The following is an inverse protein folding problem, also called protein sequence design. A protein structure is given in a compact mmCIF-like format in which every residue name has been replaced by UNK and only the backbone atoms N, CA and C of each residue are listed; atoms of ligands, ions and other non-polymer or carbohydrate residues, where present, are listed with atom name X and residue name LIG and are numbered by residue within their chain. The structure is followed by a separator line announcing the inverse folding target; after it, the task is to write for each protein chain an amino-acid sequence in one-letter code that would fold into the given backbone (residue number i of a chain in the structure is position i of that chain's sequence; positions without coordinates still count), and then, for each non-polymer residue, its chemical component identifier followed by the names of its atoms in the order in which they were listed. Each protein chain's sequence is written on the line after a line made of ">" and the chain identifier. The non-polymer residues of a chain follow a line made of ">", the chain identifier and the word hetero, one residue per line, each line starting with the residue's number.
data_IF_797598373219
#
_entry.id   IF_797598373219
#
_cell.length_a   1.000
_cell.length_b   1.000
_cell.length_c   1.000
_cell.angle_alpha   90.00
_cell.angle_beta   90.00
_cell.angle_gamma   90.00
#
_symmetry.space_group_name_H-M   'P 1'
#
loop_
_entity.id
_entity.type
_entity.pdbx_description
1 polymer ?
#
# COMPACT_ATOMS: atom_id res chain seq x y z
N UNK A 1 -30.72 13.46 -24.19
CA UNK A 1 -30.66 12.30 -24.12
C UNK A 1 -29.96 11.68 -22.80
N UNK A 2 -30.41 12.03 -21.25
CA UNK A 2 -29.28 11.56 -20.12
C UNK A 2 -29.13 10.17 -20.11
N UNK A 3 -27.48 9.93 -20.09
CA UNK A 3 -27.29 8.85 -20.24
C UNK A 3 -27.62 8.57 -18.56
N UNK A 4 -29.28 7.65 -19.01
CA UNK A 4 -29.38 6.85 -17.46
C UNK A 4 -28.30 5.79 -17.50
N UNK A 5 -28.09 5.20 -16.49
CA UNK A 5 -28.08 3.94 -15.70
C UNK A 5 -26.80 3.38 -16.13
N UNK A 6 -25.51 4.44 -15.41
CA UNK A 6 -24.08 3.73 -14.47
C UNK A 6 -24.33 3.74 -13.28
N UNK A 7 -24.56 2.86 -12.41
CA UNK A 7 -24.80 2.63 -10.92
C UNK A 7 -22.93 2.86 -10.55
N UNK A 8 -22.80 3.92 -10.18
CA UNK A 8 -21.64 3.94 -9.73
C UNK A 8 -21.03 3.46 -8.55
N UNK A 9 -20.01 2.66 -8.91
CA UNK A 9 -19.31 1.95 -7.62
C UNK A 9 -19.06 2.98 -6.81
N UNK A 10 -19.19 2.32 -5.39
CA UNK A 10 -18.98 3.54 -4.80
C UNK A 10 -17.33 3.34 -4.08
N UNK A 11 -16.60 3.95 -4.38
CA UNK A 11 -14.69 4.11 -3.95
C UNK A 11 -14.66 4.64 -2.61
N UNK A 12 -14.25 3.35 -1.74
CA UNK A 12 -13.04 3.49 -0.69
C UNK A 12 -11.57 3.43 -1.14
N UNK A 13 -11.38 4.70 -0.05
CA UNK A 13 -9.89 4.99 0.30
C UNK A 13 -9.22 3.96 1.30
N UNK A 14 -8.42 3.73 1.54
CA UNK A 14 -7.11 3.44 2.46
C UNK A 14 -5.97 4.07 2.10
N UNK A 15 -6.01 5.05 3.59
CA UNK A 15 -4.66 5.57 3.42
C UNK A 15 -3.65 5.37 4.18
N UNK A 16 -2.17 5.62 3.07
CA UNK A 16 -1.14 4.76 3.68
C UNK A 16 -0.01 5.33 3.22
N UNK A 17 1.47 5.02 3.06
CA UNK A 17 2.47 4.91 2.46
C UNK A 17 2.60 3.56 1.02
N UNK A 18 2.07 2.78 1.40
CA UNK A 18 2.33 1.34 0.65
C UNK A 18 3.25 0.96 0.33
N UNK A 19 4.57 1.44 1.07
CA UNK A 19 5.62 1.06 0.26
C UNK A 19 6.41 -0.45 0.27
N UNK A 20 6.06 -1.08 1.63
CA UNK A 20 6.34 -2.32 1.99
C UNK A 20 5.32 -3.65 1.03
N UNK A 21 3.91 -3.19 1.28
CA UNK A 21 2.59 -3.50 0.98
C UNK A 21 2.56 -4.51 2.24
N UNK A 22 2.65 -4.28 3.58
CA UNK A 22 2.54 -5.68 3.89
C UNK A 22 1.43 -6.13 5.12
N UNK A 23 1.51 -6.89 5.99
CA UNK A 23 -0.19 -7.53 6.06
C UNK A 23 -0.56 -6.36 6.78
N UNK A 24 -0.41 -5.21 7.70
CA UNK A 24 -0.88 -3.55 7.95
C UNK A 24 -1.63 -3.13 6.96
N UNK A 25 -1.03 -3.33 5.76
CA UNK A 25 -1.60 -2.56 4.74
C UNK A 25 -2.27 -3.65 4.07
N UNK A 26 -2.61 -5.04 4.27
CA UNK A 26 -3.77 -6.11 3.45
C UNK A 26 -4.90 -5.63 4.03
N UNK A 27 -4.57 -5.54 5.77
CA UNK A 27 -5.68 -5.56 7.18
C UNK A 27 -6.25 -4.01 5.98
N UNK A 28 -6.20 -2.72 5.91
CA UNK A 28 -6.50 -1.47 5.30
C UNK A 28 -7.10 -1.69 4.22
N UNK A 29 -6.59 -2.39 3.33
CA UNK A 29 -7.33 -2.79 1.98
C UNK A 29 -8.25 -3.82 2.02
N UNK A 30 -8.31 -4.77 2.76
CA UNK A 30 -9.67 -5.60 3.12
C UNK A 30 -10.82 -5.04 3.73
N UNK A 31 -10.22 -3.94 4.99
CA UNK A 31 -11.08 -2.98 5.61
C UNK A 31 -12.21 -1.95 4.51
N UNK A 32 -11.31 -1.41 3.69
CA UNK A 32 -11.99 -0.67 2.55
C UNK A 32 -12.59 -1.76 1.57
N UNK A 33 -12.54 -2.94 1.17
CA UNK A 33 -13.34 -3.76 0.86
C UNK A 33 -14.69 -4.15 1.27
N UNK A 34 -14.38 -4.09 2.97
CA UNK A 34 -15.71 -4.52 3.54
C UNK A 34 -16.44 -3.57 3.71
N UNK A 35 -15.61 -2.28 3.83
CA UNK A 35 -16.78 -0.77 4.03
C UNK A 35 -17.59 -0.39 2.88
N UNK A 36 -17.18 -1.20 1.62
CA UNK A 36 -18.28 -0.77 0.76
C UNK A 36 -19.41 -1.97 0.59
N UNK A 37 -19.42 -2.80 1.35
CA UNK A 37 -20.81 -3.50 1.27
C UNK A 37 -22.06 -3.22 2.10
N UNK A 38 -21.16 -2.47 3.69
CA UNK A 38 -22.19 -2.37 4.29
C UNK A 38 -23.49 -1.70 3.84
N UNK A 39 -23.41 -0.85 2.55
CA UNK A 39 -24.61 -0.43 1.82
C UNK A 39 -25.64 -1.09 1.11
N UNK A 40 -25.06 -2.39 0.83
CA UNK A 40 -25.57 -2.99 -0.20
C UNK A 40 -26.60 -4.33 0.16
N UNK A 41 -27.00 -4.03 1.19
CA UNK A 41 -27.88 -5.14 1.69
C UNK A 41 -29.30 -4.87 1.57
N UNK A 42 -29.91 -3.66 1.26
CA UNK A 42 -30.88 -3.21 0.54
C UNK A 42 -31.78 -3.12 -0.30
N UNK A 43 -30.58 -3.00 -1.46
CA UNK A 43 -30.73 -3.98 -3.19
C UNK A 43 -30.08 -4.66 -3.45
N UNK A 44 -31.06 -5.89 -4.28
CA UNK A 44 -31.23 -6.89 -5.00
C UNK A 44 -29.97 -6.76 -6.02
N UNK A 45 -29.30 -5.65 -5.86
CA UNK A 45 -28.20 -5.80 -7.39
C UNK A 45 -26.68 -5.25 -6.61
N UNK A 46 -25.80 -6.77 -6.98
CA UNK A 46 -25.01 -6.24 -6.92
C UNK A 46 -23.60 -5.26 -7.17
N UNK A 47 -23.65 -4.33 -6.15
CA UNK A 47 -22.45 -3.01 -6.86
C UNK A 47 -20.84 -3.86 -7.01
N UNK A 48 -20.29 -3.52 -7.73
CA UNK A 48 -19.25 -3.49 -7.29
C UNK A 48 -18.32 -2.71 -6.55
N UNK A 49 -17.59 -3.58 -5.99
CA UNK A 49 -16.84 -2.78 -4.62
C UNK A 49 -15.54 -2.58 -4.84
N UNK A 50 -15.34 -0.99 -5.32
CA UNK A 50 -13.78 -0.77 -5.68
C UNK A 50 -12.92 -0.42 -3.88
N UNK A 51 -12.38 -0.98 -3.58
CA UNK A 51 -11.02 -0.31 -2.74
C UNK A 51 -9.74 0.43 -3.12
N UNK A 52 -9.78 1.75 -3.07
CA UNK A 52 -8.37 1.92 -3.83
C UNK A 52 -7.39 2.87 -2.25
N UNK A 53 -6.31 2.04 -2.50
CA UNK A 53 -5.08 2.57 -2.20
C UNK A 53 -4.84 3.90 -2.69
N UNK A 54 -4.79 5.06 -1.42
CA UNK A 54 -4.63 6.03 -1.86
C UNK A 54 -2.76 6.36 -1.23
N UNK A 55 -2.01 6.45 -2.25
CA UNK A 55 0.21 6.51 -1.94
C UNK A 55 -0.19 8.09 -2.22
N UNK A 56 1.17 8.35 -1.40
CA UNK A 56 1.20 9.73 -2.00
C UNK A 56 2.70 9.76 -2.65
N UNK A 57 2.85 10.16 -4.12
CA UNK A 57 3.93 10.00 -4.62
C UNK A 57 5.11 11.66 -4.39
N UNK A 58 6.08 11.02 -4.94
CA UNK A 58 7.12 12.19 -5.08
C UNK A 58 7.49 12.70 -3.46
N UNK A 59 6.84 12.40 -2.46
CA UNK A 59 7.31 12.85 -1.21
C UNK A 59 8.40 13.04 -0.79
N UNK A 60 10.01 12.13 -1.21
CA UNK A 60 11.24 12.31 -0.63
C UNK A 60 11.38 13.74 -1.30
N UNK A 61 11.30 13.86 -2.56
CA UNK A 61 12.12 15.08 -3.52
C UNK A 61 11.34 16.36 -2.97
N UNK A 62 10.10 16.35 -2.62
CA UNK A 62 9.10 17.50 -2.00
C UNK A 62 9.18 17.81 -0.63
N UNK A 63 9.81 16.86 -0.03
CA UNK A 63 10.13 17.07 1.70
C UNK A 63 11.94 17.00 1.79
N UNK A 64 12.64 16.97 0.43
CA UNK A 64 14.19 17.30 0.50
C UNK A 64 14.77 15.85 1.47
N UNK A 65 13.98 15.06 1.52
CA UNK A 65 14.45 13.49 2.06
C UNK A 65 15.77 12.93 1.25
N UNK A 66 16.19 12.35 1.69
CA UNK A 66 17.33 11.31 0.31
C UNK A 66 16.18 9.82 -0.12
N UNK A 67 16.15 10.04 -1.27
CA UNK A 67 15.05 8.43 -1.98
C UNK A 67 15.40 7.62 -1.07
N UNK A 68 14.69 6.44 -1.07
CA UNK A 68 15.44 5.28 -0.60
C UNK A 68 14.11 4.13 -1.89
N UNK A 69 15.38 2.55 -1.93
CA UNK A 69 14.48 2.38 -3.03
C UNK A 69 13.41 1.76 -2.27
N UNK A 70 12.58 1.54 -3.23
CA UNK A 70 10.85 1.05 -1.99
C UNK A 70 11.49 -0.78 -1.55
N UNK A 71 10.19 -1.28 -0.81
CA UNK A 71 10.67 -2.95 -0.30
C UNK A 71 10.04 -3.38 -1.69
N UNK A 72 8.73 -3.08 -2.12
CA UNK A 72 8.15 -3.60 -3.20
C UNK A 72 8.31 -2.42 -4.35
N UNK A 73 8.71 -3.32 -5.29
CA UNK A 73 9.17 -2.80 -6.76
C UNK A 73 7.59 -2.39 -7.37
N UNK A 74 7.79 -1.05 -7.75
CA UNK A 74 6.54 -0.18 -8.52
C UNK A 74 5.77 -1.34 -9.55
N UNK A 75 6.60 -2.15 -10.28
CA UNK A 75 5.87 -3.03 -10.83
C UNK A 75 5.71 -4.70 -10.85
N UNK A 76 5.87 -4.66 -9.86
CA UNK A 76 4.75 -6.10 -8.63
C UNK A 76 4.03 -5.59 -7.78
N UNK A 77 3.42 -4.17 -7.93
CA UNK A 77 2.72 -3.98 -6.83
C UNK A 77 1.39 -4.47 -7.22
N UNK A 78 1.25 -4.47 -8.73
CA UNK A 78 -0.04 -4.64 -9.04
C UNK A 78 -0.59 -6.27 -9.02
N UNK A 79 0.38 -7.46 -9.01
CA UNK A 79 0.35 -8.75 -8.64
C UNK A 79 -0.03 -8.98 -7.56
N UNK A 80 0.68 -7.75 -6.85
CA UNK A 80 0.19 -7.88 -5.04
C UNK A 80 -1.11 -7.38 -4.64
N UNK A 81 -1.71 -6.21 -5.30
CA UNK A 81 -2.86 -6.13 -4.96
C UNK A 81 -3.88 -7.25 -5.89
N UNK A 82 -3.61 -7.94 -6.92
CA UNK A 82 -4.18 -8.72 -7.43
C UNK A 82 -4.03 -10.17 -6.36
N UNK A 83 -3.20 -10.90 -5.88
CA UNK A 83 -3.21 -11.38 -4.92
C UNK A 83 -4.22 -11.42 -3.71
N UNK A 84 -4.08 -10.04 -3.50
CA UNK A 84 -4.97 -9.87 -2.27
C UNK A 84 -6.55 -9.65 -2.26
N UNK A 85 -6.67 -9.01 -3.89
CA UNK A 85 -8.20 -9.43 -4.28
C UNK A 85 -8.59 -10.38 -4.50
N UNK A 86 -7.56 -11.85 -5.16
CA UNK A 86 -8.30 -13.12 -4.92
C UNK A 86 -8.29 -13.77 -3.62
N UNK A 87 -7.54 -13.11 -2.73
CA UNK A 87 -7.58 -13.99 -0.95
C UNK A 87 -9.03 -13.56 -0.55
N UNK A 88 -9.25 -12.35 -0.99
CA UNK A 88 -10.75 -11.51 -0.17
C UNK A 88 -11.92 -12.23 -0.82
N UNK A 89 -11.74 -12.70 -1.98
CA UNK A 89 -13.10 -13.58 -2.84
C UNK A 89 -13.11 -14.65 -2.28
N UNK A 90 -12.30 -15.41 -2.12
CA UNK A 90 -11.59 -16.37 -1.19
C UNK A 90 -12.36 -16.91 0.21
N UNK A 91 -12.05 -15.74 0.96
CA UNK A 91 -12.52 -15.35 2.40
C UNK A 91 -14.16 -15.57 2.81
N UNK A 92 -14.56 -14.65 1.22
CA UNK A 92 -16.42 -14.37 0.80
C UNK A 92 -16.62 -15.38 0.27
N UNK A 93 -16.49 -16.65 0.05
CA UNK A 93 -17.35 -17.46 -0.44
C UNK A 93 -17.76 -17.21 -1.61
N UNK A 94 -17.45 -16.18 -2.57
CA UNK A 94 -17.51 -15.90 -4.08
C UNK A 94 -17.47 -16.25 -4.51
N UNK A 95 -18.19 -17.04 -5.71
CA UNK A 95 -18.13 -17.85 -6.93
C UNK A 95 -17.37 -17.37 -7.77
N UNK A 96 -16.73 -17.73 -8.23
CA UNK A 96 -15.27 -17.66 -9.40
C UNK A 96 -16.20 -16.57 -10.04
N UNK A 97 -17.57 -16.85 -10.90
CA UNK A 97 -18.16 -16.14 -11.89
C UNK A 97 -18.01 -14.13 -11.77
N UNK A 98 -18.44 -13.78 -10.55
CA UNK A 98 -18.58 -12.83 -9.62
C UNK A 98 -17.01 -12.21 -8.92
N UNK A 99 -16.08 -12.75 -9.23
CA UNK A 99 -15.01 -12.39 -8.87
C UNK A 99 -14.32 -11.54 -9.21
N UNK A 100 -14.49 -10.57 -10.11
CA UNK A 100 -15.00 -9.23 -10.81
C UNK A 100 -15.58 -8.03 -9.80
N UNK A 101 -16.40 -8.58 -8.39
CA UNK A 101 -16.77 -7.97 -7.09
C UNK A 101 -15.77 -7.19 -6.16
N UNK A 102 -14.50 -8.01 -6.45
CA UNK A 102 -13.55 -7.15 -5.53
C UNK A 102 -12.51 -6.67 -6.05
N UNK A 103 -12.14 -5.45 -6.55
CA UNK A 103 -11.00 -4.70 -6.88
C UNK A 103 -10.33 -3.92 -6.14
N UNK A 104 -8.85 -4.10 -5.29
CA UNK A 104 -8.15 -3.47 -4.81
C UNK A 104 -7.27 -2.76 -6.05
N UNK A 105 -7.36 -1.23 -6.04
CA UNK A 105 -6.28 -0.84 -6.95
C UNK A 105 -5.58 0.50 -5.91
N UNK A 106 -4.49 0.69 -6.73
CA UNK A 106 -3.65 1.44 -6.50
C UNK A 106 -3.76 2.83 -7.04
N UNK A 107 -4.12 4.00 -6.11
CA UNK A 107 -3.92 5.85 -6.97
C UNK A 107 -2.47 6.67 -6.18
N UNK A 108 -1.93 6.76 -6.81
CA UNK A 108 -0.81 8.04 -6.23
C UNK A 108 -1.61 9.19 -7.22
N UNK A 109 -1.13 9.90 -5.60
CA UNK A 109 -1.55 11.47 -5.54
C UNK A 109 -0.23 12.31 -5.57
N UNK A 110 0.55 13.36 -6.12
CA UNK A 110 1.06 13.78 -6.02
C UNK A 110 1.44 14.69 -4.52
N UNK A 111 2.45 14.42 -4.07
CA UNK A 111 2.24 14.75 -2.49
C UNK A 111 2.71 16.47 -2.33
N UNK A 112 3.22 16.95 -3.38
CA UNK A 112 3.21 18.42 -3.62
C UNK A 112 1.57 18.79 -3.65
N UNK A 113 0.40 18.54 -3.94
CA UNK A 113 -0.74 19.28 -4.70
C UNK A 113 -1.30 18.94 -3.10
N UNK A 114 -1.17 18.34 -2.02
CA UNK A 114 -2.06 18.12 -1.11
C UNK A 114 -1.12 18.77 0.23
N UNK A 115 0.19 18.46 0.09
CA UNK A 115 1.36 19.48 1.47
C UNK A 115 0.73 20.50 2.04
N UNK A 116 0.27 21.07 1.62
CA UNK A 116 -0.19 22.67 2.33
C UNK A 116 -1.70 22.45 2.72
N UNK A 117 -2.39 21.30 2.37
CA UNK A 117 -3.64 21.23 3.04
C UNK A 117 -3.88 21.04 4.83
N UNK A 118 -4.61 21.83 5.19
CA UNK A 118 -5.27 21.28 6.34
C UNK A 118 -5.85 20.04 6.75
N UNK A 119 -5.49 19.31 7.50
CA UNK A 119 -6.29 18.10 7.76
C UNK A 119 -8.27 18.13 7.39
N UNK A 120 -8.31 19.00 7.47
CA UNK A 120 -10.18 19.62 7.11
C UNK A 120 -10.31 19.43 5.98
N UNK A 121 -9.10 20.38 5.67
CA UNK A 121 -9.28 20.90 3.57
C UNK A 121 -9.22 19.55 2.72
N UNK A 122 -8.19 18.89 3.78
CA UNK A 122 -7.77 17.35 3.07
C UNK A 122 -9.34 16.68 2.65
N UNK A 123 -9.73 16.50 3.88
CA UNK A 123 -10.94 15.27 3.91
C UNK A 123 -12.26 15.75 3.39
N UNK A 124 -12.21 17.11 3.10
CA UNK A 124 -13.19 17.79 2.24
C UNK A 124 -13.27 17.44 0.50
N UNK A 125 -11.46 17.53 0.59
CA UNK A 125 -11.09 17.26 -0.88
C UNK A 125 -11.61 15.34 -1.21
N UNK A 126 -11.04 15.04 -0.81
CA UNK A 126 -11.57 13.57 -0.65
C UNK A 126 -12.94 13.43 -1.35
N UNK A 127 -13.87 14.16 -0.35
CA UNK A 127 -15.01 13.83 -0.95
C UNK A 127 -15.64 14.11 -2.05
N UNK A 128 -15.44 16.22 -1.84
CA UNK A 128 -15.98 17.02 -2.88
C UNK A 128 -15.15 16.96 -4.88
N UNK A 129 -14.08 16.40 -4.43
CA UNK A 129 -13.48 16.29 -5.56
C UNK A 129 -13.19 15.24 -6.01
N UNK A 130 -13.05 14.10 -5.32
CA UNK A 130 -12.87 12.70 -5.69
C UNK A 130 -13.89 11.83 -5.17
N UNK A 131 -14.88 12.66 -5.07
CA UNK A 131 -16.12 11.90 -4.67
C UNK A 131 -15.93 10.38 -3.98
N UNK A 132 -15.38 10.44 -3.33
CA UNK A 132 -14.68 9.70 -1.91
C UNK A 132 -16.15 8.85 -1.34
N UNK A 133 -16.69 7.71 -1.00
CA UNK A 133 -17.19 7.57 -0.14
C UNK A 133 -17.47 6.53 1.72
N UNK A 134 -15.84 6.47 1.64
CA UNK A 134 -15.00 6.33 3.20
C UNK A 134 -14.05 5.93 2.74
N UNK A 135 -13.58 6.91 4.08
CA UNK A 135 -12.04 6.45 4.17
C UNK A 135 -11.67 5.25 5.34
N UNK A 136 -10.41 4.91 4.68
CA UNK A 136 -10.36 3.40 6.09
C UNK A 136 -8.54 4.11 6.21
N UNK A 137 -8.20 3.94 7.65
CA UNK A 137 -6.93 4.81 7.65
C UNK A 137 -6.40 3.32 9.40
N UNK A 138 -4.77 3.64 9.14
CA UNK A 138 -4.42 2.78 11.05
C UNK A 138 -4.51 3.67 12.42
N UNK A 139 -5.06 3.34 12.70
CA UNK A 139 -5.12 4.17 14.34
C UNK A 139 -3.77 5.08 14.42
N UNK A 140 -2.46 5.11 14.09
CA UNK A 140 -1.33 6.14 14.42
C UNK A 140 -1.53 6.72 12.91
N UNK A 141 -2.64 6.79 12.00
CA UNK A 141 -2.59 7.21 11.33
C UNK A 141 -2.52 9.27 11.42
N UNK A 142 -1.02 9.74 10.59
CA UNK A 142 -1.07 11.35 10.61
C UNK A 142 -1.20 12.13 9.13
N UNK A 143 -2.11 12.88 9.11
CA UNK A 143 -2.25 13.53 7.76
C UNK A 143 -2.41 15.20 8.22
N UNK A 144 -2.49 15.50 6.67
CA UNK A 144 -2.73 17.30 6.72
C UNK A 144 -1.08 18.12 6.60
N UNK A 145 -1.17 18.88 6.75
CA UNK A 145 -0.10 19.98 6.76
C UNK A 145 0.99 19.86 8.01
N UNK A 146 2.05 19.41 7.93
CA UNK A 146 2.68 18.83 8.52
C UNK A 146 2.28 17.92 9.83
N UNK A 147 1.44 16.97 9.36
CA UNK A 147 1.02 15.84 9.94
C UNK A 147 -0.01 15.85 11.13
N UNK A 148 -0.24 17.21 11.19
CA UNK A 148 -1.02 18.07 12.47
C UNK A 148 -2.75 17.12 12.62
N UNK A 149 -3.10 16.21 11.11
CA UNK A 149 -4.49 15.90 11.38
C UNK A 149 -4.13 14.26 12.60
N UNK A 150 -5.22 13.89 13.06
CA UNK A 150 -4.76 12.07 13.73
C UNK A 150 -5.91 11.81 13.00
N UNK A 151 -6.11 10.35 14.18
CA UNK A 151 -7.24 9.42 13.80
C UNK A 151 -8.81 9.46 13.57
N UNK A 152 -8.76 10.40 15.15
CA UNK A 152 -9.74 10.97 15.58
C UNK A 152 -10.14 12.49 14.51
N UNK A 153 -9.27 12.86 14.37
CA UNK A 153 -10.16 14.24 13.69
C UNK A 153 -10.17 13.65 12.05
N UNK A 154 -9.56 12.49 11.61
CA UNK A 154 -9.94 12.35 10.81
C UNK A 154 -11.83 11.31 10.60
N UNK A 155 -11.97 10.81 11.64
CA UNK A 155 -13.58 10.06 11.85
C UNK A 155 -14.65 11.69 11.80
N UNK A 156 -14.13 12.69 12.61
CA UNK A 156 -14.73 13.83 13.39
C UNK A 156 -15.15 14.91 11.91
N UNK A 157 -14.07 14.48 10.89
CA UNK A 157 -14.21 15.17 9.64
C UNK A 157 -15.11 14.54 9.03
N UNK A 158 -14.54 13.03 8.81
CA UNK A 158 -15.66 12.22 8.24
C UNK A 158 -17.15 12.35 8.67
N UNK A 159 -17.51 12.28 9.74
CA UNK A 159 -19.25 12.76 10.18
C UNK A 159 -19.01 13.78 9.72
N UNK A 160 -18.47 14.76 9.80
CA UNK A 160 -19.07 16.60 9.02
C UNK A 160 -19.23 16.47 7.35
N UNK A 161 -18.54 16.03 7.05
CA UNK A 161 -18.60 15.77 5.53
C UNK A 161 -19.40 14.38 4.96
N UNK A 162 -20.00 14.02 5.97
CA UNK A 162 -20.77 12.42 5.80
C UNK A 162 -19.79 11.35 4.91
N UNK A 163 -18.82 11.27 5.08
CA UNK A 163 -17.68 9.77 4.67
C UNK A 163 -17.79 9.03 5.63
N UNK A 164 -17.80 7.84 5.25
CA UNK A 164 -17.36 6.20 6.46
C UNK A 164 -16.21 6.42 6.39
N UNK A 165 -16.08 6.30 7.94
CA UNK A 165 -14.29 6.42 8.58
C UNK A 165 -14.71 5.23 9.36
N UNK A 166 -13.23 4.20 8.55
CA UNK A 166 -13.06 2.98 9.56
C UNK A 166 -11.62 3.47 9.92
N UNK A 167 -11.28 3.21 11.54
CA UNK A 167 -9.71 2.95 11.60
C UNK A 167 -9.63 1.66 12.10
N UNK A 168 -8.45 1.17 11.64
CA UNK A 168 -7.81 0.09 11.66
C UNK A 168 -6.93 -0.29 12.89
N UNK A 169 -6.95 -1.13 14.07
CA UNK A 169 -5.89 -1.39 14.30
C UNK A 169 -4.43 -1.74 14.35
N UNK A 170 -3.56 -1.39 14.78
CA UNK A 170 -1.69 -2.12 14.47
C UNK A 170 -1.92 -3.61 14.50
N UNK A 171 -1.10 -4.06 13.60
CA UNK A 171 -1.51 -5.55 13.63
C UNK A 171 0.28 -5.47 14.25
N UNK A 172 0.23 -6.74 15.48
CA UNK A 172 1.18 -7.24 16.65
C UNK A 172 2.02 -7.66 15.32
N UNK A 173 4.27 -7.82 15.34
CA UNK A 173 4.61 -8.77 14.56
C UNK A 173 4.90 -9.75 15.35
N UNK A 174 4.97 -9.41 16.73
CA UNK A 174 5.55 -10.66 17.55
C UNK A 174 4.14 -11.94 17.50
N UNK A 175 3.08 -11.57 17.37
CA UNK A 175 1.91 -12.42 17.38
C UNK A 175 1.56 -13.31 15.98
N UNK A 176 2.95 -12.55 15.01
CA UNK A 176 3.15 -13.34 13.49
C UNK A 176 4.48 -14.04 13.69
N UNK A 177 5.04 -14.33 14.69
CA UNK A 177 6.12 -15.11 14.89
C UNK A 177 7.59 -14.13 14.00
N UNK A 178 7.36 -13.00 13.80
CA UNK A 178 8.47 -12.46 13.39
C UNK A 178 9.13 -11.32 14.52
N UNK A 179 9.72 -12.09 15.46
CA UNK A 179 10.44 -11.43 16.82
C UNK A 179 11.11 -10.71 16.18
N UNK A 180 11.29 -9.93 17.32
CA UNK A 180 12.36 -8.82 17.02
C UNK A 180 13.72 -9.23 17.38
N UNK A 181 14.28 -9.18 15.88
CA UNK A 181 15.83 -8.87 15.91
C UNK A 181 16.57 -8.02 17.02
N UNK A 182 17.26 -8.92 17.54
CA UNK A 182 17.88 -7.45 18.50
C UNK A 182 18.67 -6.21 18.69
N UNK A 183 18.54 -5.74 17.63
CA UNK A 183 18.56 -4.99 16.72
C UNK A 183 17.93 -4.22 16.81
N UNK A 184 18.76 -2.35 16.94
CA UNK A 184 17.91 -1.25 16.89
C UNK A 184 17.06 -0.71 16.13
N UNK A 185 16.69 -1.46 14.94
CA UNK A 185 16.52 -0.97 13.94
C UNK A 185 14.71 -1.86 13.71
N UNK A 186 14.52 -2.73 14.54
CA UNK A 186 13.95 -3.72 15.00
C UNK A 186 12.94 -3.76 15.88
N UNK A 187 13.11 -2.52 16.69
CA UNK A 187 12.41 -2.06 17.94
C UNK A 187 11.28 -1.30 17.87
N UNK A 188 9.72 -2.29 18.26
CA UNK A 188 8.27 -2.10 18.34
C UNK A 188 7.72 -3.43 17.74
N UNK A 189 6.89 -3.39 18.84
CA UNK A 189 5.66 -4.70 18.89
C UNK A 189 5.05 -4.60 17.38
N UNK A 190 5.05 -3.46 16.34
CA UNK A 190 4.00 -3.28 15.55
C UNK A 190 4.67 -3.82 13.69
N UNK A 191 3.73 -4.38 13.02
CA UNK A 191 3.90 -4.65 11.86
C UNK A 191 4.30 -2.95 11.30
N UNK A 192 5.19 -3.13 10.27
CA UNK A 192 5.82 -1.63 9.35
C UNK A 192 6.73 -1.41 8.71
N UNK A 193 6.56 -1.14 7.25
CA UNK A 193 7.34 -1.08 6.33
C UNK A 193 9.02 -0.86 6.94
N UNK A 194 9.38 -0.20 8.18
CA UNK A 194 10.23 0.04 8.68
C UNK A 194 11.08 -1.44 9.52
N UNK A 195 10.14 -1.92 10.29
CA UNK A 195 10.62 -3.37 10.19
C UNK A 195 10.79 -4.19 9.30
N UNK A 196 10.22 -4.01 8.11
CA UNK A 196 10.54 -4.69 7.11
C UNK A 196 12.08 -4.47 6.74
N UNK A 197 12.44 -3.53 6.76
CA UNK A 197 13.84 -2.64 5.78
C UNK A 197 14.67 -3.18 6.85
N UNK A 198 14.32 -2.98 8.41
CA UNK A 198 15.55 -3.83 8.74
C UNK A 198 15.75 -5.26 8.83
N UNK A 199 14.77 -6.11 8.87
CA UNK A 199 15.04 -7.64 8.42
C UNK A 199 15.50 -7.66 7.28
N UNK A 200 15.42 -7.07 6.26
CA UNK A 200 15.77 -7.22 4.82
C UNK A 200 17.55 -6.92 5.06
N UNK A 201 17.84 -5.89 5.95
CA UNK A 201 19.28 -5.23 5.89
C UNK A 201 19.74 -6.03 6.61
N UNK A 202 19.29 -7.16 7.65
CA UNK A 202 20.00 -8.30 8.39
C UNK A 202 20.24 -9.30 7.76
N UNK A 203 18.96 -9.46 6.31
CA UNK A 203 18.98 -10.68 5.89
C UNK A 203 18.13 -11.87 6.22
N UNK A 204 17.04 -11.41 7.60
CA UNK A 204 16.62 -12.32 7.83
C UNK A 204 15.02 -12.39 6.96
N UNK A 205 15.28 -13.30 5.77
CA UNK A 205 13.92 -13.34 4.80
C UNK A 205 12.75 -14.05 5.73
N UNK A 206 13.10 -14.97 6.84
CA UNK A 206 11.85 -15.47 7.50
C UNK A 206 10.79 -14.82 8.01
N UNK A 207 11.94 -13.62 8.87
CA UNK A 207 11.15 -12.32 9.27
C UNK A 207 10.06 -11.57 8.27
N UNK A 208 10.79 -11.12 7.44
CA UNK A 208 10.36 -10.62 6.03
C UNK A 208 9.23 -11.42 5.62
N UNK A 209 9.05 -12.65 5.57
CA UNK A 209 8.13 -13.43 4.33
C UNK A 209 6.99 -13.64 5.74
N UNK A 210 6.94 -13.21 7.17
CA UNK A 210 5.95 -13.26 8.22
C UNK A 210 5.11 -12.01 7.97
N UNK A 211 6.32 -10.97 8.11
CA UNK A 211 5.44 -9.29 7.89
C UNK A 211 4.70 -9.16 6.55
N UNK A 212 5.11 -9.88 5.72
CA UNK A 212 4.53 -9.17 4.07
C UNK A 212 3.32 -10.14 4.01
N UNK A 213 3.48 -11.23 4.45
CA UNK A 213 2.60 -12.35 4.20
C UNK A 213 3.08 -13.12 2.62
N UNK A 214 4.16 -12.41 2.40
CA UNK A 214 4.58 -13.42 1.46
C UNK A 214 5.68 -13.04 1.09
N UNK A 215 6.72 -14.58 0.09
CA UNK A 215 7.58 -13.96 -0.38
C UNK A 215 8.68 -12.63 -1.04
N UNK A 216 9.55 -11.96 -0.39
CA UNK A 216 9.74 -11.15 -0.80
C UNK A 216 10.42 -11.13 -2.11
N UNK A 217 10.09 -10.52 -3.24
CA UNK A 217 10.22 -11.10 -4.54
C UNK A 217 11.17 -9.49 -5.17
N UNK A 218 12.72 -9.97 -5.57
CA UNK A 218 13.73 -8.97 -5.99
C UNK A 218 12.90 -8.66 -7.58
N UNK A 219 12.96 -8.13 -8.04
CA UNK A 219 12.67 -6.98 -9.09
C UNK A 219 14.18 -6.40 -9.59
N UNK A 220 14.60 -6.95 -11.33
CA UNK A 220 15.83 -7.12 -11.46
C UNK A 220 15.77 -6.33 -12.89
N UNK A 221 16.57 -5.02 -13.27
CA UNK A 221 16.41 -4.18 -14.36
C UNK A 221 17.66 -4.95 -15.24
N UNK A 222 17.41 -5.46 -16.52
CA UNK A 222 18.73 -5.72 -16.72
C UNK A 222 19.44 -4.12 -17.11
N UNK A 223 20.96 -4.16 -17.06
CA UNK A 223 21.85 -2.98 -17.43
C UNK A 223 22.19 -3.68 -19.03
N UNK A 224 21.91 -2.26 -19.78
CA UNK A 224 22.97 -2.81 -21.13
C UNK A 224 23.97 -1.61 -21.38
N UNK A 225 25.34 -2.39 -21.11
CA UNK A 225 26.52 -1.71 -20.57
C UNK A 225 26.56 -0.82 -22.02
N UNK A 226 27.18 0.67 -21.46
CA UNK A 226 27.18 1.54 -23.26
C UNK A 226 28.76 1.05 -23.56
N UNK A 227 28.57 1.55 -24.70
CA UNK A 227 29.46 1.15 -25.34
C UNK A 227 31.09 1.60 -24.93
N UNK A 228 31.20 2.39 -24.17
CA UNK A 228 32.54 2.69 -23.09
C UNK A 228 33.11 1.25 -22.20
N UNK A 229 31.59 0.79 -21.64
CA UNK A 229 32.03 -0.53 -21.14
C UNK A 229 32.20 -1.83 -21.37
N UNK A 230 31.95 -1.45 -22.67
CA UNK A 230 32.00 -3.21 -23.36
C UNK A 230 33.98 -2.87 -23.68
N UNK A 231 34.66 -1.85 -24.15
CA UNK A 231 35.94 -1.96 -24.31
C UNK A 231 36.81 -2.29 -23.10
N UNK A 232 36.10 -2.29 -21.91
CA UNK A 232 37.19 -2.77 -20.48
C UNK A 232 36.53 -3.73 -19.81
N UNK A 233 35.72 -4.97 -20.23
CA UNK A 233 35.61 -6.26 -20.57
C UNK A 233 35.97 -7.20 -21.34
N UNK A 234 37.03 -8.23 -20.76
CA UNK A 234 37.33 -9.28 -21.58
C UNK A 234 36.35 -10.12 -22.36
N UNK A 235 36.50 -10.51 -23.59
CA UNK A 235 35.46 -10.93 -24.68
C UNK A 235 34.84 -12.44 -24.11
N UNK A 236 35.46 -12.72 -23.42
CA UNK A 236 35.16 -14.43 -22.95
C UNK A 236 33.68 -14.60 -21.73
N UNK A 237 33.23 -13.24 -21.32
CA UNK A 237 32.13 -13.79 -20.69
C UNK A 237 31.11 -12.75 -20.90
N UNK A 238 30.16 -13.43 -21.72
CA UNK A 238 29.03 -12.63 -21.35
C UNK A 238 28.17 -12.05 -20.39
N UNK A 239 28.54 -11.27 -19.55
CA UNK A 239 28.54 -10.31 -17.98
C UNK A 239 27.24 -9.58 -18.04
N UNK A 240 25.96 -10.12 -17.67
CA UNK A 240 24.77 -9.53 -18.00
C UNK A 240 24.72 -9.20 -16.59
N UNK A 241 24.83 -7.71 -16.71
CA UNK A 241 24.95 -7.17 -15.38
C UNK A 241 23.09 -6.35 -15.00
N UNK A 242 22.88 -6.72 -13.88
CA UNK A 242 21.45 -6.65 -13.41
C UNK A 242 21.25 -5.52 -11.77
N UNK A 243 20.52 -4.24 -11.99
CA UNK A 243 20.37 -3.62 -11.35
C UNK A 243 19.16 -3.49 -10.52
N UNK A 244 18.79 -3.85 -9.21
CA UNK A 244 17.63 -4.59 -8.29
C UNK A 244 16.69 -2.75 -8.16
N UNK A 245 15.22 -3.18 -8.90
CA UNK A 245 14.72 -1.71 -8.61
C UNK A 245 14.37 -1.27 -7.35
N UNK A 246 13.97 -2.71 -6.59
CA UNK A 246 13.43 -2.40 -5.22
C UNK A 246 15.02 -2.87 -3.64
N UNK A 247 14.68 -2.79 -2.35
CA UNK A 247 15.31 -3.26 -1.73
C UNK A 247 16.08 -4.60 -1.59
N UNK A 248 17.51 -5.08 -1.99
CA UNK A 248 17.78 -5.88 -1.35
C UNK A 248 18.02 -6.33 -0.17
N UNK A 249 18.05 -7.76 0.08
CA UNK A 249 18.19 -8.53 1.66
C UNK A 249 19.99 -8.63 1.24
N UNK A 250 20.64 -8.13 2.58
CA UNK A 250 21.80 -8.54 2.94
C UNK A 250 21.95 -10.18 2.68
N UNK A 251 23.33 -10.22 1.96
CA UNK A 251 24.32 -11.56 1.21
C UNK A 251 24.02 -11.72 2.96
N UNK A 252 23.80 -13.28 3.27
CA UNK A 252 23.97 -14.01 4.48
C UNK A 252 24.80 -15.25 4.13
N UNK A 253 24.68 -16.14 5.39
CA UNK A 253 25.17 -17.14 4.30
C UNK A 253 23.51 -18.59 4.37
N UNK A 254 23.58 -18.55 3.62
CA UNK A 254 22.02 -19.06 3.39
C UNK A 254 22.08 -20.99 3.45
#
# INVERSE_FOLDING_TARGET
>A
KRNAGRESAEVIVALGKFDAMHRGHKALAAAAATLSKDNTESTSKKVKQQAVLLSFENMAEVLGWKPKKPVTAKRDRGRVLKEWSEELVALDGVEESDSDCYSIREHGVPFASIREMSPERFVKTLKERLGVAGVVAGENYRFGYRASGSAEDLVSFGEKYGLRVKIVSLLDADKLGAEACDNDGCKGEQVSSSRVRACLKFGDVDAVTKLLGRNHRLCLEKIIATDREKETMDDDENFVAYKSENITPKAGDY
#
